data_IF_907884088821
#
_entry.id   IF_907884088821
#
_cell.length_a   1.000
_cell.length_b   1.000
_cell.length_c   1.000
_cell.angle_alpha   90.00
_cell.angle_beta   90.00
_cell.angle_gamma   90.00
#
_symmetry.space_group_name_H-M   'P 1'
#
loop_
_entity.id
_entity.type
_entity.pdbx_description
1 polymer ?
#
# COMPACT_ATOMS: atom_id res chain seq x y z
N UNK A 1 -34.62 -7.48 48.26
CA UNK A 1 -33.24 -7.14 48.08
C UNK A 1 -33.18 -6.64 46.53
N UNK A 2 -33.51 -5.69 46.66
CA UNK A 2 -33.12 -5.12 45.35
C UNK A 2 -32.05 -4.86 44.63
N UNK A 3 -31.74 -5.89 43.50
CA UNK A 3 -30.66 -5.22 42.37
C UNK A 3 -30.98 -5.25 40.61
N UNK A 4 -31.10 -3.70 40.99
CA UNK A 4 -30.94 -3.39 39.55
C UNK A 4 -29.45 -3.62 39.05
N UNK A 5 -29.06 -3.68 37.34
CA UNK A 5 -28.29 -3.40 36.96
C UNK A 5 -28.63 -3.76 35.41
N UNK A 6 -28.61 -2.58 34.93
CA UNK A 6 -28.27 -1.57 33.73
C UNK A 6 -28.63 -2.13 32.72
N UNK A 7 -29.62 -1.55 31.89
CA UNK A 7 -29.41 -1.30 30.09
C UNK A 7 -28.20 -1.09 29.74
N UNK A 8 -27.80 -1.47 28.53
CA UNK A 8 -26.98 -0.97 27.34
C UNK A 8 -27.56 -1.41 26.49
N UNK A 9 -27.81 0.36 26.05
CA UNK A 9 -28.87 0.89 24.79
C UNK A 9 -28.04 0.24 23.55
N UNK A 10 -28.09 -0.33 22.66
CA UNK A 10 -28.12 -0.96 21.40
C UNK A 10 -28.14 0.41 20.68
N UNK A 11 -26.42 0.77 20.34
CA UNK A 11 -26.42 1.85 19.33
C UNK A 11 -26.27 1.16 17.83
N UNK A 12 -26.55 1.58 16.86
CA UNK A 12 -26.35 0.79 15.27
C UNK A 12 -24.95 1.82 15.20
N UNK A 13 -24.67 0.20 14.57
CA UNK A 13 -23.57 0.61 13.72
C UNK A 13 -23.43 1.17 12.51
N UNK A 14 -22.64 2.82 12.27
CA UNK A 14 -23.32 3.21 11.40
C UNK A 14 -21.88 2.50 10.23
N UNK A 15 -22.80 1.97 9.03
CA UNK A 15 -21.10 1.32 7.89
C UNK A 15 -20.77 2.94 7.93
N UNK A 16 -18.98 3.11 7.57
CA UNK A 16 -18.93 3.62 6.46
C UNK A 16 -18.82 3.25 5.57
N UNK A 17 -19.74 3.85 4.33
CA UNK A 17 -19.11 3.52 2.82
C UNK A 17 -17.65 4.00 2.65
N UNK A 18 -16.92 3.75 1.87
CA UNK A 18 -15.92 3.72 1.52
C UNK A 18 -15.99 3.72 -0.44
N UNK A 19 -16.57 5.21 -0.43
CA UNK A 19 -16.43 5.69 -1.60
C UNK A 19 -15.08 5.97 -2.42
N UNK A 20 -14.41 4.78 -3.61
CA UNK A 20 -12.93 5.15 -4.28
C UNK A 20 -13.21 6.10 -5.28
N UNK A 21 -13.34 7.14 -5.29
CA UNK A 21 -13.81 8.36 -6.88
C UNK A 21 -13.06 9.56 -6.64
N UNK A 22 -12.68 9.85 -5.43
CA UNK A 22 -12.34 11.52 -5.25
C UNK A 22 -10.40 11.43 -4.77
N UNK A 23 -9.61 10.54 -5.61
CA UNK A 23 -8.25 11.08 -6.13
C UNK A 23 -7.57 11.02 -7.26
N UNK A 24 -8.47 11.67 -8.46
CA UNK A 24 -8.44 12.03 -10.00
C UNK A 24 -8.55 13.00 -10.34
N UNK A 25 -8.01 14.45 -9.96
CA UNK A 25 -7.84 15.44 -10.28
C UNK A 25 -7.11 16.36 -9.75
N UNK A 26 -6.07 15.84 -9.72
CA UNK A 26 -4.85 17.17 -9.39
C UNK A 26 -3.52 16.85 -10.08
N UNK A 27 -3.42 17.10 -11.63
CA UNK A 27 -2.13 17.15 -12.20
C UNK A 27 -2.16 17.37 -13.46
N UNK A 28 -3.36 18.50 -13.82
CA UNK A 28 -2.86 18.25 -15.27
C UNK A 28 -3.14 20.25 -15.38
N UNK A 29 -1.91 21.43 -15.31
CA UNK A 29 -1.82 22.41 -15.40
C UNK A 29 -0.47 22.63 -15.12
N UNK A 30 0.66 22.49 -15.97
CA UNK A 30 1.77 23.44 -16.09
C UNK A 30 2.30 23.42 -17.81
N UNK A 31 2.26 24.48 -18.14
CA UNK A 31 2.52 24.61 -19.41
C UNK A 31 3.77 24.49 -20.21
N UNK A 32 3.72 23.96 -21.02
CA UNK A 32 4.47 23.81 -22.09
C UNK A 32 4.79 25.10 -22.68
N UNK A 33 5.92 25.78 -22.84
CA UNK A 33 6.40 26.97 -23.55
C UNK A 33 7.60 26.67 -24.84
N UNK A 34 6.92 26.70 -25.88
CA UNK A 34 7.80 26.24 -27.06
C UNK A 34 8.11 27.79 -27.81
N UNK A 35 9.61 27.76 -26.92
CA UNK A 35 10.60 29.05 -27.92
C UNK A 35 12.08 28.40 -28.43
N UNK A 36 11.43 28.39 -30.15
CA UNK A 36 11.82 28.88 -30.87
C UNK A 36 11.51 30.14 -31.71
N UNK A 37 12.51 31.31 -31.60
CA UNK A 37 11.85 32.30 -32.59
C UNK A 37 13.47 32.80 -32.41
N UNK A 38 14.26 32.80 -33.19
CA UNK A 38 15.58 33.67 -33.21
C UNK A 38 14.90 35.02 -34.06
N UNK A 39 15.10 36.17 -33.60
CA UNK A 39 14.89 37.27 -34.14
C UNK A 39 15.48 38.24 -34.08
N UNK A 40 17.04 38.41 -34.39
CA UNK A 40 17.92 39.06 -33.85
C UNK A 40 17.30 40.80 -34.89
N UNK A 41 16.91 41.54 -34.03
CA UNK A 41 16.77 42.96 -34.20
C UNK A 41 17.91 44.01 -33.49
N UNK A 42 18.81 44.48 -34.15
CA UNK A 42 20.00 45.24 -34.24
C UNK A 42 20.42 45.92 -35.71
N UNK A 43 19.59 46.77 -36.14
CA UNK A 43 20.16 48.37 -37.30
C UNK A 43 19.73 49.11 -36.00
N UNK A 44 20.06 49.96 -35.66
CA UNK A 44 20.95 51.24 -36.36
C UNK A 44 21.76 52.51 -35.31
N UNK A 45 22.62 52.63 -35.08
CA UNK A 45 22.84 54.44 -36.01
C UNK A 45 24.37 54.45 -36.07
N UNK A 46 24.52 55.31 -37.68
CA UNK A 46 25.17 56.59 -37.77
C UNK A 46 26.91 57.04 -37.21
N UNK A 47 27.85 56.93 -37.97
CA UNK A 47 28.91 57.88 -37.94
C UNK A 47 29.30 58.58 -39.03
N UNK A 48 29.20 59.83 -39.31
CA UNK A 48 29.72 61.04 -40.45
C UNK A 48 30.94 60.73 -40.14
N UNK A 49 31.82 61.32 -41.10
CA UNK A 49 32.74 62.41 -41.15
C UNK A 49 32.69 63.79 -42.12
N UNK A 50 32.71 64.37 -41.63
CA UNK A 50 33.25 65.94 -41.80
C UNK A 50 34.55 66.32 -40.84
N UNK A 51 35.62 67.11 -41.01
CA UNK A 51 35.86 68.14 -41.90
C UNK A 51 36.53 68.44 -43.08
N UNK A 52 36.25 68.61 -44.13
CA UNK A 52 36.39 70.05 -44.42
C UNK A 52 37.66 71.07 -43.80
N UNK A 53 38.37 71.72 -45.13
CA UNK A 53 38.81 73.13 -45.19
C UNK A 53 40.43 73.24 -44.45
N UNK A 54 41.15 73.71 -45.60
CA UNK A 54 41.17 75.15 -46.45
C UNK A 54 42.75 75.72 -46.35
N UNK A 55 43.28 75.73 -47.45
CA UNK A 55 43.31 77.83 -47.59
C UNK A 55 45.12 77.21 -47.23
N UNK A 56 45.88 78.74 -47.69
CA UNK A 56 45.87 79.47 -49.04
C UNK A 56 46.95 80.47 -49.50
N UNK A 57 47.06 80.29 -50.69
CA UNK A 57 47.53 82.13 -50.73
C UNK A 57 48.78 82.13 -50.79
N UNK A 58 49.11 83.14 -51.57
CA UNK A 58 49.89 84.33 -51.33
C UNK A 58 51.93 83.96 -52.23
N UNK A 59 51.99 84.70 -53.55
CA UNK A 59 52.27 85.65 -54.28
C UNK A 59 52.92 87.10 -53.99
N UNK A 60 54.19 87.61 -54.73
CA UNK A 60 53.85 88.93 -54.27
C UNK A 60 55.53 88.77 -54.62
N UNK A 61 56.11 89.08 -55.85
CA UNK A 61 55.58 90.24 -56.64
C UNK A 61 56.59 91.63 -55.90
N UNK A 62 57.89 91.64 -56.81
CA UNK A 62 58.66 93.03 -56.76
C UNK A 62 60.07 93.01 -57.42
N UNK A 63 59.37 93.83 -59.29
CA UNK A 63 59.56 94.69 -59.36
C UNK A 63 60.47 95.70 -58.95
N UNK A 64 60.96 96.80 -59.99
CA UNK A 64 61.34 98.24 -60.15
C UNK A 64 63.40 98.03 -59.73
N UNK A 65 63.94 99.08 -60.42
CA UNK A 65 63.79 100.25 -61.36
C UNK A 65 65.35 100.41 -61.56
N UNK A 66 65.10 100.67 -62.64
CA UNK A 66 66.41 101.91 -63.18
C UNK A 66 66.73 103.47 -62.35
N UNK A 67 68.52 103.59 -62.98
CA UNK A 67 69.04 104.66 -62.28
C UNK A 67 70.37 104.86 -62.79
N UNK A 68 70.92 105.39 -63.84
CA UNK A 68 70.50 106.47 -64.57
C UNK A 68 71.40 107.64 -64.10
N UNK A 69 72.87 107.78 -64.81
CA UNK A 69 73.63 108.78 -64.26
C UNK A 69 75.09 108.91 -65.34
N UNK A 70 74.72 109.32 -66.54
CA UNK A 70 74.74 111.04 -66.82
C UNK A 70 76.37 111.26 -66.71
N UNK A 71 77.14 111.68 -67.99
CA UNK A 71 77.78 113.41 -68.31
C UNK A 71 79.07 113.37 -67.64
N UNK A 72 80.31 113.12 -68.27
CA UNK A 72 80.38 114.59 -69.27
C UNK A 72 82.13 114.41 -69.86
N UNK A 73 81.89 114.67 -71.27
CA UNK A 73 83.00 114.85 -71.71
C UNK A 73 84.11 116.26 -71.28
N UNK A 74 84.91 115.59 -70.81
CA UNK A 74 86.03 116.86 -71.20
C UNK A 74 87.72 116.58 -71.98
N UNK A 75 87.56 117.23 -73.06
CA UNK A 75 89.14 117.09 -73.44
C UNK A 75 90.13 117.63 -73.09
N UNK A 76 91.19 117.21 -73.21
CA UNK A 76 92.31 117.75 -73.07
C UNK A 76 92.76 118.12 -71.45
N UNK A 77 93.66 117.60 -70.93
CA UNK A 77 95.18 117.94 -70.25
C UNK A 77 96.26 116.62 -70.30
N UNK A 78 97.55 116.83 -70.78
CA UNK A 78 98.45 115.53 -70.62
C UNK A 78 98.66 115.61 -69.05
N UNK A 79 98.58 114.56 -68.37
CA UNK A 79 99.41 114.70 -66.76
C UNK A 79 98.78 112.64 -67.12
N UNK A 80 100.11 112.38 -65.84
CA UNK A 80 100.70 111.56 -65.95
C UNK A 80 100.81 109.84 -65.15
N UNK A 81 99.41 109.71 -64.67
CA UNK A 81 99.39 108.18 -63.89
C UNK A 81 98.29 107.67 -64.73
N UNK A 82 98.06 106.99 -65.97
CA UNK A 82 96.84 106.17 -65.94
C UNK A 82 97.28 104.99 -65.73
N UNK A 83 98.90 104.19 -65.40
CA UNK A 83 98.83 103.09 -65.68
C UNK A 83 98.91 102.88 -63.89
N UNK A 84 98.52 103.37 -63.06
CA UNK A 84 98.39 103.41 -61.57
C UNK A 84 96.77 103.15 -61.13
N UNK A 85 96.02 103.46 -62.44
CA UNK A 85 94.30 103.90 -61.90
C UNK A 85 94.02 102.61 -62.82
N UNK A 86 94.96 102.11 -63.73
CA UNK A 86 94.64 100.75 -64.59
C UNK A 86 94.96 99.40 -63.75
N UNK A 87 96.18 99.65 -63.11
CA UNK A 87 96.85 98.77 -62.28
C UNK A 87 95.73 98.51 -60.92
N UNK A 88 95.23 99.31 -60.01
CA UNK A 88 94.16 99.45 -59.12
C UNK A 88 92.58 98.83 -59.65
N UNK A 89 92.49 99.02 -60.80
CA UNK A 89 91.38 98.99 -61.33
C UNK A 89 91.28 96.84 -61.90
N UNK A 90 92.43 96.85 -62.19
CA UNK A 90 92.79 95.10 -62.32
C UNK A 90 92.86 94.43 -61.03
N UNK A 91 93.56 95.36 -60.26
CA UNK A 91 93.60 94.26 -58.98
C UNK A 91 92.53 94.01 -58.37
N UNK A 92 91.32 95.45 -58.19
CA UNK A 92 90.00 95.30 -58.26
C UNK A 92 89.15 93.99 -59.15
N UNK A 93 90.14 94.01 -59.89
CA UNK A 93 89.07 92.83 -60.83
C UNK A 93 89.15 91.91 -60.83
N UNK A 94 90.70 91.35 -60.13
CA UNK A 94 91.36 90.19 -59.59
C UNK A 94 90.68 90.01 -58.31
N UNK A 95 90.45 90.72 -57.64
CA UNK A 95 90.01 90.79 -56.10
C UNK A 95 88.31 90.38 -56.43
N UNK A 96 87.69 91.35 -57.10
CA UNK A 96 86.33 90.80 -57.29
C UNK A 96 86.06 89.17 -58.11
N UNK A 97 86.62 89.23 -59.43
CA UNK A 97 87.04 87.60 -59.75
C UNK A 97 86.91 86.78 -58.54
N UNK A 98 87.78 86.89 -57.92
CA UNK A 98 88.52 85.62 -56.36
C UNK A 98 87.50 86.28 -55.33
N UNK A 99 86.34 87.16 -55.06
CA UNK A 99 85.28 87.20 -54.25
C UNK A 99 84.17 86.65 -54.90
N UNK A 100 84.19 86.49 -56.08
CA UNK A 100 82.99 85.77 -57.19
C UNK A 100 83.39 84.63 -57.00
N UNK A 101 84.46 84.14 -57.48
CA UNK A 101 84.89 82.47 -57.10
C UNK A 101 84.59 81.82 -56.22
N UNK A 102 84.68 82.89 -54.85
CA UNK A 102 84.81 81.77 -53.97
C UNK A 102 83.37 81.88 -53.38
N UNK A 103 82.58 83.15 -53.58
CA UNK A 103 81.45 83.12 -53.28
C UNK A 103 80.42 82.25 -54.35
N UNK A 104 80.77 81.91 -55.73
CA UNK A 104 80.14 80.49 -56.73
C UNK A 104 80.47 79.05 -55.31
N UNK A 105 81.80 78.95 -54.84
CA UNK A 105 82.50 77.78 -54.41
C UNK A 105 81.80 77.32 -53.32
N UNK A 106 81.63 78.50 -52.45
CA UNK A 106 80.76 78.29 -51.39
C UNK A 106 79.55 78.12 -51.61
N UNK A 107 78.54 78.76 -52.58
CA UNK A 107 77.12 78.54 -52.92
C UNK A 107 77.39 76.90 -52.87
N UNK A 108 78.30 76.00 -53.87
CA UNK A 108 77.94 74.68 -54.39
C UNK A 108 78.32 74.01 -53.44
N UNK A 109 79.38 74.23 -52.48
CA UNK A 109 79.75 73.59 -51.14
C UNK A 109 78.27 73.42 -50.32
N UNK A 110 77.92 74.72 -49.94
CA UNK A 110 76.42 74.90 -49.58
C UNK A 110 75.81 74.10 -50.14
N UNK A 111 75.12 73.81 -51.66
CA UNK A 111 74.17 73.51 -52.09
C UNK A 111 74.08 72.02 -51.55
N UNK A 112 75.69 71.29 -52.37
CA UNK A 112 75.78 70.07 -52.00
C UNK A 112 75.38 69.21 -50.46
N UNK A 113 75.31 70.65 -49.51
CA UNK A 113 75.89 69.79 -48.13
C UNK A 113 74.06 69.93 -47.71
N UNK A 114 73.39 70.63 -48.39
CA UNK A 114 72.00 71.00 -48.55
C UNK A 114 71.26 69.32 -49.17
N UNK A 115 71.76 69.17 -49.98
CA UNK A 115 71.50 68.12 -50.98
C UNK A 115 71.76 67.01 -50.03
N UNK A 116 73.03 66.44 -49.74
CA UNK A 116 73.07 65.31 -48.78
C UNK A 116 72.71 65.26 -47.52
N UNK A 117 72.37 66.75 -46.82
CA UNK A 117 71.12 66.57 -45.78
C UNK A 117 70.13 65.98 -46.34
N UNK A 118 69.30 66.96 -47.31
CA UNK A 118 67.52 66.22 -47.44
C UNK A 118 67.81 64.96 -47.67
N UNK A 119 68.79 63.94 -48.46
CA UNK A 119 68.88 62.82 -49.09
C UNK A 119 69.17 61.74 -47.67
N UNK A 120 69.39 62.15 -46.25
CA UNK A 120 69.92 61.70 -44.86
C UNK A 120 68.49 61.85 -44.41
N UNK A 121 67.83 62.93 -44.59
CA UNK A 121 66.45 63.08 -43.94
C UNK A 121 65.54 62.29 -44.40
N UNK A 122 65.46 62.13 -46.28
CA UNK A 122 64.79 61.48 -46.33
C UNK A 122 64.95 59.91 -46.52
N UNK A 123 66.38 59.36 -46.04
CA UNK A 123 66.32 57.94 -45.91
C UNK A 123 66.06 57.92 -44.71
N UNK A 124 66.31 58.57 -43.77
CA UNK A 124 65.66 58.40 -42.09
C UNK A 124 63.93 58.52 -42.15
N UNK A 125 63.55 59.10 -43.18
CA UNK A 125 61.59 59.06 -43.22
C UNK A 125 61.34 57.57 -44.04
N UNK A 126 62.28 57.18 -44.62
CA UNK A 126 61.83 55.84 -44.87
C UNK A 126 62.14 54.91 -43.86
N UNK A 127 63.35 54.49 -43.74
CA UNK A 127 63.92 54.11 -42.42
C UNK A 127 62.66 53.93 -41.16
N UNK A 128 62.01 54.62 -41.44
CA UNK A 128 61.42 55.16 -39.80
C UNK A 128 59.60 54.64 -40.31
N UNK A 129 59.48 54.81 -42.00
CA UNK A 129 58.36 53.88 -42.25
C UNK A 129 58.01 52.65 -42.61
N UNK A 130 59.28 52.24 -42.75
CA UNK A 130 59.54 51.02 -42.89
C UNK A 130 59.40 50.16 -41.50
N UNK A 131 60.21 50.64 -40.20
CA UNK A 131 60.06 50.08 -39.16
C UNK A 131 58.64 50.04 -38.42
N UNK A 132 57.49 51.16 -38.54
CA UNK A 132 56.50 51.33 -38.61
C UNK A 132 55.47 50.32 -39.41
N UNK A 133 55.91 50.37 -40.66
CA UNK A 133 55.56 49.35 -41.25
C UNK A 133 55.27 47.95 -41.02
N UNK A 134 56.37 47.69 -40.54
CA UNK A 134 56.89 46.15 -39.62
C UNK A 134 56.08 45.86 -38.45
N UNK A 135 56.07 47.48 -37.57
CA UNK A 135 55.26 46.85 -36.41
C UNK A 135 53.68 46.87 -36.68
N UNK A 136 53.48 47.46 -37.49
CA UNK A 136 52.00 47.21 -38.16
C UNK A 136 51.54 46.26 -38.50
N UNK A 137 52.70 45.32 -39.24
CA UNK A 137 52.30 44.22 -39.78
C UNK A 137 52.33 43.06 -38.76
N UNK A 138 53.49 43.37 -37.84
CA UNK A 138 53.30 42.40 -36.02
C UNK A 138 52.02 42.57 -35.54
N UNK A 139 51.92 43.60 -35.29
CA UNK A 139 49.88 43.59 -34.40
C UNK A 139 49.16 43.01 -35.51
N UNK A 140 49.39 42.91 -36.91
CA UNK A 140 47.73 42.57 -37.66
C UNK A 140 48.00 40.83 -37.21
N UNK A 141 49.23 40.36 -37.15
CA UNK A 141 49.64 38.96 -37.10
C UNK A 141 49.25 38.66 -35.72
N UNK A 142 49.35 39.29 -35.42
CA UNK A 142 48.57 38.86 -33.51
C UNK A 142 47.42 39.20 -33.38
N UNK A 143 47.02 40.18 -33.83
CA UNK A 143 45.21 40.22 -34.21
C UNK A 143 44.91 38.86 -34.70
N UNK A 144 45.15 38.73 -35.70
CA UNK A 144 44.44 37.55 -36.25
C UNK A 144 44.84 36.35 -35.81
N UNK A 145 45.42 35.92 -35.24
CA UNK A 145 46.35 34.67 -34.31
C UNK A 145 45.22 34.89 -33.00
N UNK A 146 44.85 35.91 -32.23
CA UNK A 146 43.94 35.75 -31.17
C UNK A 146 42.36 35.61 -31.77
N UNK A 147 42.18 36.10 -32.63
CA UNK A 147 40.82 36.25 -33.21
C UNK A 147 40.73 34.08 -33.23
N UNK A 148 41.47 34.18 -34.10
CA UNK A 148 41.74 32.34 -34.82
C UNK A 148 41.89 31.63 -33.26
N UNK A 149 42.69 32.23 -32.15
CA UNK A 149 42.66 31.04 -30.78
C UNK A 149 40.93 31.41 -30.06
N UNK A 150 40.16 32.38 -29.91
CA UNK A 150 39.65 32.94 -29.18
C UNK A 150 38.42 31.81 -30.38
N UNK A 151 38.26 31.75 -31.75
CA UNK A 151 37.19 30.83 -32.18
C UNK A 151 37.40 29.39 -32.23
N UNK A 152 38.65 28.69 -32.08
CA UNK A 152 39.10 27.60 -31.38
C UNK A 152 38.75 27.54 -30.24
N UNK A 153 38.78 28.22 -29.48
CA UNK A 153 38.51 27.70 -27.94
C UNK A 153 36.96 28.09 -27.56
N UNK A 154 36.31 28.79 -28.15
CA UNK A 154 34.97 28.58 -28.58
C UNK A 154 34.31 27.51 -29.05
N UNK A 155 35.02 26.92 -29.83
CA UNK A 155 34.47 25.75 -30.56
C UNK A 155 34.82 24.43 -29.73
N UNK A 156 35.96 24.33 -29.03
CA UNK A 156 36.24 23.52 -28.24
C UNK A 156 35.42 23.65 -26.73
N UNK A 157 35.09 24.46 -26.36
CA UNK A 157 34.04 24.47 -25.34
C UNK A 157 32.50 24.03 -25.78
N UNK A 158 32.05 24.43 -27.07
CA UNK A 158 30.89 23.87 -27.87
C UNK A 158 30.91 22.69 -27.69
N UNK A 159 32.13 21.69 -28.63
CA UNK A 159 31.84 20.43 -28.71
C UNK A 159 32.36 19.97 -27.09
N UNK A 160 32.80 20.12 -26.05
CA UNK A 160 32.31 19.58 -24.54
C UNK A 160 31.31 19.73 -24.20
N UNK A 161 30.67 20.74 -24.22
CA UNK A 161 29.19 20.81 -23.44
C UNK A 161 28.17 20.21 -24.43
N UNK A 162 28.27 20.10 -25.72
CA UNK A 162 27.50 19.10 -26.46
C UNK A 162 27.63 17.78 -26.04
N UNK A 163 28.66 17.36 -25.53
CA UNK A 163 28.95 15.63 -25.47
C UNK A 163 28.67 15.78 -24.11
N UNK A 164 28.34 16.57 -23.18
CA UNK A 164 28.29 16.70 -21.35
C UNK A 164 26.66 16.60 -21.96
N UNK A 165 26.27 17.32 -22.45
CA UNK A 165 24.11 17.31 -22.33
C UNK A 165 24.06 16.06 -23.37
N UNK A 166 24.85 15.38 -24.26
CA UNK A 166 24.19 14.02 -24.64
C UNK A 166 24.99 12.88 -23.12
N UNK A 167 26.06 12.99 -22.68
CA UNK A 167 26.08 12.24 -21.87
C UNK A 167 24.75 12.34 -20.62
N UNK A 168 24.21 13.49 -20.63
CA UNK A 168 23.56 13.84 -19.51
C UNK A 168 22.53 13.19 -19.60
N UNK A 169 22.24 13.37 -21.35
CA UNK A 169 20.63 12.71 -21.71
C UNK A 169 20.60 11.33 -21.18
N UNK A 170 21.84 10.89 -21.52
CA UNK A 170 21.52 9.29 -21.56
C UNK A 170 21.59 9.07 -20.46
N UNK A 171 22.24 9.28 -19.22
CA UNK A 171 21.84 8.72 -17.88
C UNK A 171 20.86 8.98 -17.61
N UNK A 172 19.84 10.26 -17.66
CA UNK A 172 18.62 10.66 -17.62
C UNK A 172 17.40 9.71 -18.28
N UNK A 173 17.96 8.80 -19.16
CA UNK A 173 17.38 8.21 -20.26
C UNK A 173 17.03 6.86 -19.30
N UNK A 174 18.59 6.55 -19.13
CA UNK A 174 18.72 5.36 -17.78
C UNK A 174 18.16 5.11 -16.52
N UNK A 175 18.50 6.74 -15.81
CA UNK A 175 17.80 6.91 -14.65
C UNK A 175 16.02 6.52 -14.98
N UNK A 176 15.67 7.24 -15.64
CA UNK A 176 13.71 6.55 -15.93
C UNK A 176 13.43 5.35 -16.28
N UNK A 177 14.88 4.59 -17.17
CA UNK A 177 14.07 3.44 -17.43
C UNK A 177 14.25 1.87 -16.15
N UNK A 178 15.23 2.97 -15.38
CA UNK A 178 15.09 2.14 -14.24
C UNK A 178 14.16 2.44 -13.53
N UNK A 179 13.70 3.51 -12.99
CA UNK A 179 12.46 3.96 -11.98
C UNK A 179 11.11 3.41 -12.78
N UNK A 180 11.33 3.48 -13.95
CA UNK A 180 9.69 2.32 -14.81
C UNK A 180 10.09 0.68 -14.35
N UNK A 181 11.40 0.33 -13.99
CA UNK A 181 11.33 -1.21 -13.67
C UNK A 181 10.60 -1.51 -12.41
N UNK A 182 11.66 -0.61 -11.64
CA UNK A 182 11.53 -0.14 -9.63
C UNK A 182 10.23 -0.29 -9.65
N UNK A 183 9.21 0.93 -10.63
CA UNK A 183 7.73 0.75 -10.59
C UNK A 183 6.99 -0.18 -10.79
N UNK A 184 7.21 -0.86 -12.06
CA UNK A 184 6.84 -1.98 -12.24
C UNK A 184 6.65 -3.10 -11.48
N UNK A 185 8.02 -3.21 -11.00
CA UNK A 185 8.20 -4.44 -9.58
C UNK A 185 7.29 -4.08 -8.41
N UNK A 186 6.95 -2.76 -8.16
CA UNK A 186 6.31 -2.30 -6.94
C UNK A 186 4.65 -2.68 -7.35
N UNK A 187 4.89 -2.46 -8.19
CA UNK A 187 2.89 -2.48 -8.83
C UNK A 187 3.21 -4.62 -8.95
N UNK A 188 3.29 -4.87 -9.10
CA UNK A 188 3.51 -6.54 -9.02
C UNK A 188 3.55 -6.86 -7.69
N UNK A 189 4.24 -6.98 -6.73
CA UNK A 189 4.66 -6.68 -5.41
C UNK A 189 3.25 -6.28 -4.99
N UNK A 190 2.93 -5.76 -5.45
CA UNK A 190 1.34 -5.08 -4.21
C UNK A 190 0.23 -5.69 -5.03
N UNK A 191 0.26 -6.01 -6.39
CA UNK A 191 -0.81 -7.39 -6.87
C UNK A 191 -1.06 -8.81 -6.35
N UNK A 192 0.53 -9.46 -6.21
CA UNK A 192 0.72 -10.52 -5.65
C UNK A 192 0.00 -10.60 -3.95
N UNK A 193 0.34 -9.17 -3.35
CA UNK A 193 -0.17 -9.38 -2.00
C UNK A 193 -1.31 -9.02 -1.66
N UNK A 194 -1.83 -8.91 -2.71
CA UNK A 194 -3.69 -8.18 -2.95
C UNK A 194 -4.42 -9.68 -3.42
N UNK A 195 -3.43 -10.38 -4.32
CA UNK A 195 -4.01 -11.55 -4.35
C UNK A 195 -4.33 -12.53 -3.63
N UNK A 196 -2.70 -12.44 -2.61
CA UNK A 196 -2.74 -13.26 -1.58
C UNK A 196 -3.31 -13.30 -0.20
N UNK A 197 -4.30 -11.63 -0.29
CA UNK A 197 -5.04 -11.53 0.94
C UNK A 197 -6.49 -11.57 0.52
N UNK A 198 -6.67 -11.94 -1.21
CA UNK A 198 -7.92 -11.54 -1.71
C UNK A 198 -8.40 -13.40 -0.96
N UNK A 199 -7.28 -14.86 -1.39
CA UNK A 199 -7.13 -15.89 -0.81
C UNK A 199 -7.31 -16.38 0.08
N UNK A 200 -6.16 -15.81 1.28
CA UNK A 200 -7.03 -16.01 2.53
C UNK A 200 -7.99 -15.39 3.22
N UNK A 201 -8.54 -14.43 2.92
CA UNK A 201 -9.80 -13.94 2.97
C UNK A 201 -11.10 -15.22 2.38
N UNK A 202 -10.88 -15.63 1.85
CA UNK A 202 -11.71 -16.72 1.05
C UNK A 202 -11.33 -17.97 1.73
N UNK A 203 -10.13 -18.26 2.10
CA UNK A 203 -10.25 -19.74 2.96
C UNK A 203 -11.05 -19.19 4.39
N UNK A 204 -10.82 -18.55 5.37
CA UNK A 204 -11.39 -18.02 6.67
C UNK A 204 -13.30 -17.58 6.38
N UNK A 205 -13.37 -17.43 5.39
CA UNK A 205 -15.00 -17.48 4.91
C UNK A 205 -15.26 -18.92 5.28
N UNK A 206 -14.58 -19.61 4.33
CA UNK A 206 -14.87 -20.80 3.83
C UNK A 206 -14.91 -21.59 5.04
N UNK A 207 -13.85 -21.38 6.19
CA UNK A 207 -13.95 -22.10 7.17
C UNK A 207 -14.47 -21.74 8.25
N UNK A 208 -15.35 -20.84 8.54
CA UNK A 208 -16.19 -19.81 8.95
C UNK A 208 -17.58 -20.67 9.06
N UNK A 209 -17.93 -20.48 7.81
CA UNK A 209 -19.34 -21.45 7.24
C UNK A 209 -19.20 -22.83 7.35
N UNK A 210 -17.85 -23.46 7.03
CA UNK A 210 -17.61 -24.85 7.49
C UNK A 210 -18.16 -25.23 9.32
N UNK A 211 -17.67 -23.97 10.07
CA UNK A 211 -17.47 -24.20 11.76
C UNK A 211 -19.12 -23.69 11.82
N UNK A 212 -19.31 -23.23 11.13
CA UNK A 212 -21.08 -22.53 11.61
C UNK A 212 -21.96 -23.94 10.98
N UNK A 213 -21.73 -24.93 9.70
CA UNK A 213 -22.28 -26.17 9.56
C UNK A 213 -22.07 -27.32 10.30
N UNK A 214 -20.82 -27.43 10.97
CA UNK A 214 -20.33 -28.41 12.05
C UNK A 214 -20.85 -28.23 13.35
N UNK A 215 -21.33 -27.15 13.79
CA UNK A 215 -21.84 -26.15 14.65
C UNK A 215 -23.43 -26.59 14.69
N UNK A 216 -24.40 -26.58 14.09
CA UNK A 216 -25.21 -26.88 13.56
C UNK A 216 -25.70 -28.17 13.13
N UNK A 217 -24.90 -28.81 13.06
CA UNK A 217 -24.51 -30.62 12.77
C UNK A 217 -24.54 -31.30 14.31
N UNK A 218 -23.69 -30.62 15.12
CA UNK A 218 -23.73 -31.11 16.67
C UNK A 218 -24.37 -30.83 16.97
N UNK A 219 -24.97 -29.79 16.95
CA UNK A 219 -26.56 -29.18 17.59
C UNK A 219 -27.74 -30.04 17.33
N UNK A 220 -28.24 -30.80 16.31
CA UNK A 220 -29.18 -31.23 15.92
C UNK A 220 -28.83 -32.63 16.42
N UNK A 221 -27.58 -33.64 16.38
CA UNK A 221 -27.10 -34.91 16.33
C UNK A 221 -27.39 -34.46 18.34
N UNK A 222 -26.91 -33.59 19.12
CA UNK A 222 -27.34 -33.65 20.72
C UNK A 222 -28.27 -33.64 20.37
N UNK A 223 -29.53 -32.92 20.30
CA UNK A 223 -30.89 -32.69 20.19
C UNK A 223 -31.60 -34.43 20.10
N UNK A 224 -31.19 -34.68 18.78
CA UNK A 224 -31.33 -36.18 18.74
C UNK A 224 -30.99 -37.27 19.21
N UNK A 225 -30.26 -37.06 20.22
CA UNK A 225 -29.60 -38.26 21.22
C UNK A 225 -29.97 -37.88 22.36
N UNK A 226 -30.26 -36.39 22.67
CA UNK A 226 -31.53 -36.51 24.07
C UNK A 226 -32.57 -37.07 23.88
N UNK A 227 -33.38 -36.76 22.94
CA UNK A 227 -34.79 -36.91 22.09
C UNK A 227 -35.14 -39.05 22.29
N UNK A 228 -34.27 -39.38 21.72
CA UNK A 228 -33.55 -41.04 21.67
C UNK A 228 -33.03 -41.31 22.96
N UNK A 229 -32.91 -40.49 23.94
CA UNK A 229 -32.47 -41.16 25.49
C UNK A 229 -33.65 -40.94 25.83
N UNK A 230 -34.54 -39.88 26.56
CA UNK A 230 -35.81 -40.02 26.48
C UNK A 230 -36.55 -40.52 26.43
N UNK A 231 -36.80 -41.22 25.12
CA UNK A 231 -37.90 -42.28 24.70
C UNK A 231 -37.13 -43.73 25.39
N UNK A 232 -35.81 -43.95 25.41
CA UNK A 232 -35.17 -45.10 25.58
C UNK A 232 -35.94 -45.30 27.35
N UNK A 233 -35.73 -44.19 28.34
CA UNK A 233 -36.12 -43.90 29.56
C UNK A 233 -37.67 -44.40 29.54
N UNK A 234 -38.00 -43.64 28.81
CA UNK A 234 -39.83 -43.88 29.17
C UNK A 234 -40.35 -45.04 28.57
N UNK A 235 -40.13 -46.11 28.04
CA UNK A 235 -39.89 -47.19 27.44
C UNK A 235 -39.40 -48.14 28.73
N UNK A 236 -38.42 -47.99 29.20
CA UNK A 236 -37.75 -48.56 30.01
C UNK A 236 -38.71 -48.58 31.44
N UNK A 237 -39.18 -47.64 31.98
CA UNK A 237 -40.42 -47.49 32.86
C UNK A 237 -41.63 -47.88 32.21
N UNK A 238 -41.66 -48.17 31.33
CA UNK A 238 -43.10 -48.92 30.91
C UNK A 238 -42.98 -50.40 31.03
N UNK A 239 -42.00 -50.75 30.82
CA UNK A 239 -41.08 -52.08 30.38
C UNK A 239 -41.23 -52.98 31.75
N UNK A 240 -41.10 -51.65 33.19
CA UNK A 240 -40.69 -51.92 34.60
C UNK A 240 -41.85 -52.26 35.08
N UNK A 241 -43.06 -51.68 34.91
CA UNK A 241 -44.57 -51.44 35.34
C UNK A 241 -44.76 -52.46 34.87
N UNK A 242 -45.09 -52.96 33.74
CA UNK A 242 -45.32 -54.26 33.11
C UNK A 242 -45.06 -55.49 33.27
N UNK A 243 -43.72 -55.38 33.78
CA UNK A 243 -43.02 -56.51 34.38
C UNK A 243 -43.85 -56.64 36.18
N UNK A 244 -43.97 -55.89 36.73
CA UNK A 244 -44.13 -55.48 38.08
C UNK A 244 -45.95 -55.75 38.19
N UNK A 245 -46.59 -55.72 37.02
CA UNK A 245 -48.05 -55.09 37.17
C UNK A 245 -48.25 -56.97 36.64
N UNK A 246 -47.85 -58.16 35.60
CA UNK A 246 -47.53 -59.15 35.47
C UNK A 246 -46.94 -60.02 36.72
N UNK A 247 -46.69 -59.23 37.31
CA UNK A 247 -45.93 -60.12 38.64
C UNK A 247 -47.52 -60.38 39.88
N UNK A 248 -47.48 -58.87 39.94
CA UNK A 248 -48.43 -58.81 40.92
C UNK A 248 -50.28 -59.84 40.36
N UNK A 249 -50.50 -59.63 38.92
CA UNK A 249 -51.39 -60.25 38.32
C UNK A 249 -51.05 -61.83 38.37
N UNK A 250 -49.99 -62.41 38.25
CA UNK A 250 -50.13 -63.69 38.68
C UNK A 250 -50.49 -64.58 39.89
N UNK A 251 -49.94 -63.27 40.81
CA UNK A 251 -49.93 -63.86 42.22
C UNK A 251 -51.39 -63.68 43.03
N UNK A 252 -52.35 -62.73 42.19
CA UNK A 252 -53.41 -62.22 42.57
C UNK A 252 -54.20 -63.82 41.74
N UNK A 253 -53.91 -64.01 40.85
CA UNK A 253 -54.46 -65.41 40.46
C UNK A 253 -54.58 -66.60 41.40
N UNK A 254 -52.59 -67.08 41.82
CA UNK A 254 -52.21 -68.00 43.08
C UNK A 254 -53.26 -67.76 43.67
N UNK A 255 -53.64 -66.50 44.40
CA UNK A 255 -54.08 -66.25 46.31
C UNK A 255 -55.90 -66.40 45.51
N UNK A 256 -55.84 -66.28 44.29
CA UNK A 256 -57.64 -66.45 44.31
C UNK A 256 -57.86 -68.06 44.14
N UNK A 257 -57.11 -68.84 43.73
CA UNK A 257 -56.87 -70.23 43.49
C UNK A 257 -56.72 -70.78 45.26
N UNK A 258 -56.09 -70.58 45.68
CA UNK A 258 -55.95 -70.88 47.40
C UNK A 258 -56.94 -70.57 47.59
N UNK A 259 -57.35 -69.53 48.31
CA UNK A 259 -58.36 -68.93 49.00
C UNK A 259 -60.21 -70.17 48.46
N UNK A 260 -60.07 -70.15 47.06
CA UNK A 260 -60.74 -71.03 46.56
C UNK A 260 -61.09 -72.23 46.88
N UNK A 261 -59.76 -73.53 46.80
CA UNK A 261 -59.69 -74.69 47.50
C UNK A 261 -60.01 -74.42 49.30
N UNK A 262 -59.38 -73.37 49.58
CA UNK A 262 -59.66 -72.77 51.23
C UNK A 262 -61.29 -73.34 51.58
N UNK A 263 -62.06 -72.55 50.65
CA UNK A 263 -63.29 -72.20 50.44
C UNK A 263 -64.05 -73.72 49.61
N UNK A 264 -63.97 -74.18 48.84
CA UNK A 264 -64.11 -75.57 48.46
C UNK A 264 -64.39 -77.22 49.27
N UNK A 265 -62.75 -77.52 49.51
CA UNK A 265 -62.49 -78.91 50.12
C UNK A 265 -62.55 -78.87 51.66
N UNK A 266 -61.59 -77.50 52.62
CA UNK A 266 -62.21 -77.03 53.61
C UNK A 266 -62.93 -75.98 54.45
N UNK A 267 -63.88 -76.20 53.96
CA UNK A 267 -65.04 -74.93 54.59
C UNK A 267 -65.08 -74.88 55.92
N UNK A 268 -65.11 -75.81 57.10
CA UNK A 268 -65.19 -75.99 58.45
C UNK A 268 -63.58 -75.32 59.22
N UNK A 269 -62.56 -75.90 58.37
CA UNK A 269 -61.23 -75.94 59.05
C UNK A 269 -60.07 -74.73 59.05
N UNK A 270 -60.37 -73.76 57.70
CA UNK A 270 -59.42 -72.57 57.90
C UNK A 270 -59.63 -71.64 57.61
N UNK A 271 -61.27 -71.01 58.73
CA UNK A 271 -61.55 -69.90 58.60
C UNK A 271 -60.88 -68.50 59.09
N UNK A 272 -60.01 -68.57 59.83
CA UNK A 272 -59.13 -67.62 59.87
C UNK A 272 -58.18 -67.31 59.45
N UNK A 273 -57.46 -68.08 58.76
CA UNK A 273 -56.33 -68.37 57.39
C UNK A 273 -57.07 -67.61 56.30
N UNK A 274 -58.18 -67.84 56.46
CA UNK A 274 -59.38 -67.36 54.80
C UNK A 274 -58.83 -66.18 54.75
N UNK A 275 -59.14 -65.34 56.43
CA UNK A 275 -59.58 -64.13 56.08
C UNK A 275 -58.04 -63.00 56.18
N UNK A 276 -57.17 -63.74 56.88
CA UNK A 276 -55.93 -63.45 56.82
C UNK A 276 -55.22 -63.37 55.34
N UNK A 277 -55.83 -64.06 54.53
CA UNK A 277 -55.10 -64.23 53.44
C UNK A 277 -56.08 -63.10 52.30
N UNK A 278 -57.52 -62.76 52.49
CA UNK A 278 -58.15 -61.81 52.35
C UNK A 278 -57.54 -60.50 52.38
N UNK A 279 -57.60 -60.07 53.19
CA UNK A 279 -56.36 -59.08 53.95
C UNK A 279 -55.28 -58.79 52.95
N UNK A 280 -54.64 -60.25 53.36
CA UNK A 280 -52.79 -59.69 52.22
C UNK A 280 -53.66 -59.37 50.77
N UNK A 281 -54.38 -60.21 50.13
CA UNK A 281 -55.15 -59.77 48.86
C UNK A 281 -55.52 -58.88 48.82
N UNK A 282 -56.57 -58.29 49.49
CA UNK A 282 -56.81 -56.38 49.63
C UNK A 282 -55.63 -55.63 49.50
N UNK A 283 -55.07 -55.64 50.56
CA UNK A 283 -53.79 -55.09 50.70
C UNK A 283 -52.60 -55.31 49.36
N UNK A 284 -52.78 -56.36 48.49
CA UNK A 284 -51.65 -56.26 47.28
C UNK A 284 -52.57 -55.61 46.41
N UNK A 285 -53.90 -55.35 46.34
CA UNK A 285 -54.99 -54.59 45.21
C UNK A 285 -54.68 -53.27 45.43
N UNK A 286 -54.24 -52.85 46.61
CA UNK A 286 -54.11 -51.52 46.95
C UNK A 286 -52.89 -51.12 46.54
N UNK A 287 -51.76 -52.00 46.71
CA UNK A 287 -50.78 -51.74 46.62
C UNK A 287 -50.45 -51.68 44.84
N UNK A 288 -50.96 -52.66 44.37
CA UNK A 288 -51.21 -52.90 42.48
C UNK A 288 -51.43 -50.86 42.13
N UNK A 289 -52.27 -50.44 42.82
CA UNK A 289 -53.26 -49.11 42.31
C UNK A 289 -52.23 -47.91 42.74
N UNK A 290 -51.71 -48.41 43.97
CA UNK A 290 -50.80 -47.06 44.26
C UNK A 290 -49.52 -47.18 43.58
N UNK A 291 -48.73 -48.68 43.01
CA UNK A 291 -47.69 -48.32 42.39
C UNK A 291 -47.92 -47.87 40.76
N UNK A 292 -49.25 -48.14 40.43
CA UNK A 292 -49.38 -47.82 38.90
C UNK A 292 -50.34 -46.12 38.70
N UNK A 293 -50.25 -45.62 40.00
CA UNK A 293 -50.12 -44.46 40.02
C UNK A 293 -48.72 -43.70 40.03
N UNK A 294 -48.01 -44.02 40.76
CA UNK A 294 -46.70 -43.73 40.92
C UNK A 294 -45.48 -43.62 39.40
N UNK A 295 -45.98 -44.61 39.18
CA UNK A 295 -45.46 -44.88 37.43
C UNK A 295 -45.96 -44.07 36.62
N UNK A 296 -47.15 -43.97 36.49
CA UNK A 296 -48.01 -42.82 35.67
C UNK A 296 -47.63 -40.89 36.17
N UNK A 297 -47.18 -41.27 37.75
CA UNK A 297 -46.43 -39.61 37.87
C UNK A 297 -45.08 -39.44 37.14
N UNK A 298 -44.32 -40.69 37.41
CA UNK A 298 -42.74 -41.23 37.35
C UNK A 298 -42.78 -40.20 35.62
N UNK A 299 -43.94 -41.14 34.84
CA UNK A 299 -44.13 -40.73 33.28
C UNK A 299 -44.26 -39.60 32.89
N UNK A 300 -45.64 -39.00 33.98
CA UNK A 300 -45.82 -37.69 33.41
C UNK A 300 -44.55 -36.60 33.44
N UNK A 301 -43.73 -36.67 34.64
CA UNK A 301 -42.70 -36.08 34.77
C UNK A 301 -41.09 -35.90 33.60
N UNK A 302 -41.42 -37.43 33.06
CA UNK A 302 -40.12 -37.76 31.71
C UNK A 302 -40.75 -36.87 30.99
N UNK A 303 -42.21 -36.97 30.71
CA UNK A 303 -42.32 -35.95 29.12
C UNK A 303 -42.64 -34.31 29.06
N UNK A 304 -42.40 -34.20 30.91
CA UNK A 304 -41.80 -32.67 30.96
C UNK A 304 -40.82 -32.40 30.92
N UNK A 305 -39.57 -34.04 30.83
CA UNK A 305 -38.08 -33.50 30.79
C UNK A 305 -37.15 -33.11 31.86
N UNK A 306 -37.88 -34.08 32.82
CA UNK A 306 -37.01 -34.62 33.84
C UNK A 306 -36.17 -35.77 33.68
N UNK A 307 -34.88 -35.37 34.57
CA UNK A 307 -34.41 -36.56 34.65
C UNK A 307 -35.22 -37.24 35.54
N UNK A 308 -34.81 -38.87 34.58
CA UNK A 308 -34.87 -39.86 35.72
C UNK A 308 -34.35 -40.49 36.74
N UNK A 309 -33.08 -40.11 36.91
CA UNK A 309 -32.33 -39.94 38.36
C UNK A 309 -32.89 -39.10 39.15
N UNK A 310 -33.50 -38.34 38.65
CA UNK A 310 -33.80 -37.23 40.05
C UNK A 310 -35.72 -36.92 40.49
N UNK A 311 -36.05 -38.27 39.90
CA UNK A 311 -37.33 -38.98 40.09
C UNK A 311 -36.85 -40.13 41.44
N UNK A 312 -38.12 -40.24 42.09
CA UNK A 312 -38.56 -40.88 43.38
C UNK A 312 -38.84 -42.52 42.55
N UNK A 313 -37.74 -43.87 43.14
CA UNK A 313 -37.33 -44.80 42.51
C UNK A 313 -38.76 -45.13 42.65
N UNK A 314 -39.05 -46.25 41.31
CA UNK A 314 -40.04 -47.27 41.25
C UNK A 314 -39.94 -48.40 41.86
N UNK A 315 -40.59 -48.65 43.03
CA UNK A 315 -40.45 -49.92 43.78
C UNK A 315 -41.29 -50.78 43.51
N UNK A 316 -41.09 -52.11 43.73
CA UNK A 316 -42.05 -53.25 43.12
C UNK A 316 -42.55 -53.67 45.14
N UNK A 317 -43.66 -54.07 45.07
CA UNK A 317 -43.84 -53.85 46.58
C UNK A 317 -43.53 -55.64 46.83
N UNK A 318 -43.06 -55.74 47.78
CA UNK A 318 -42.82 -57.46 48.00
C UNK A 318 -44.23 -57.71 48.34
N UNK A 319 -44.14 -59.50 47.77
CA UNK A 319 -45.66 -60.13 47.62
C UNK A 319 -45.41 -61.21 48.66
N UNK A 320 -46.20 -61.63 49.38
CA UNK A 320 -46.50 -62.89 50.38
C UNK A 320 -46.26 -64.35 49.87
N UNK A 321 -45.61 -64.79 50.45
CA UNK A 321 -45.16 -66.11 49.71
C UNK A 321 -46.99 -67.30 50.13
N UNK A 322 -47.45 -67.79 49.17
CA UNK A 322 -48.50 -68.24 49.08
C UNK A 322 -48.55 -69.79 49.13
N UNK A 323 -48.87 -70.25 50.08
CA UNK A 323 -48.69 -71.93 50.84
C UNK A 323 -49.62 -72.90 50.17
N UNK A 324 -49.28 -72.53 48.87
CA UNK A 324 -49.84 -73.71 47.93
C UNK A 324 -49.81 -75.25 47.80
N UNK A 325 -48.29 -75.69 47.86
CA UNK A 325 -47.47 -76.85 48.28
C UNK A 325 -48.28 -77.31 49.68
N UNK A 326 -48.28 -77.10 51.02
CA UNK A 326 -49.14 -77.39 52.17
C UNK A 326 -50.52 -77.59 51.84
N UNK A 327 -51.62 -76.77 51.15
CA UNK A 327 -52.65 -77.75 50.65
C UNK A 327 -52.78 -78.45 49.48
N UNK A 328 -51.92 -78.55 48.94
CA UNK A 328 -51.58 -80.22 48.03
C UNK A 328 -51.11 -81.24 48.91
N UNK A 329 -50.59 -81.01 49.80
CA UNK A 329 -49.92 -81.73 50.59
C UNK A 329 -51.27 -82.32 51.11
N UNK A 330 -51.73 -81.23 52.55
CA UNK A 330 -53.03 -81.86 53.31
C UNK A 330 -54.55 -83.02 51.97
N UNK A 331 -54.29 -82.20 50.84
CA UNK A 331 -54.81 -83.04 50.33
C UNK A 331 -54.96 -84.27 49.62
N UNK A 332 -53.91 -84.63 49.79
CA UNK A 332 -52.86 -85.97 49.58
C UNK A 332 -53.36 -86.95 50.73
N UNK A 333 -53.03 -86.46 52.19
CA UNK A 333 -52.85 -86.83 53.02
C UNK A 333 -54.66 -87.11 53.20
N UNK A 334 -55.04 -86.59 53.17
CA UNK A 334 -57.08 -86.58 53.08
C UNK A 334 -57.59 -87.97 52.45
N UNK A 335 -56.89 -88.23 51.39
CA UNK A 335 -57.48 -89.03 50.13
C UNK A 335 -56.63 -90.71 51.18
N UNK A 336 -56.12 -90.00 51.95
CA UNK A 336 -55.15 -91.38 52.16
C UNK A 336 -56.06 -91.72 54.11
N UNK A 337 -57.23 -90.86 54.11
CA UNK A 337 -57.37 -91.09 55.40
C UNK A 337 -58.82 -92.02 55.25
N UNK A 338 -59.11 -93.04 56.49
CA UNK A 338 -60.04 -94.14 55.90
C UNK A 338 -61.77 -93.30 55.79
N UNK A 339 -62.35 -93.90 55.45
CA UNK A 339 -63.65 -93.04 54.94
C UNK A 339 -64.59 -93.05 56.46
N UNK A 340 -65.28 -92.14 56.58
CA UNK A 340 -65.85 -92.18 57.80
C UNK A 340 -67.00 -93.06 57.86
N UNK A 341 -67.10 -93.72 59.25
CA UNK A 341 -68.08 -94.96 59.34
C UNK A 341 -69.78 -94.35 59.30
N UNK A 342 -69.82 -95.13 58.69
CA UNK A 342 -71.63 -94.55 58.45
C UNK A 342 -72.67 -94.42 59.49
N UNK A 343 -73.19 -93.25 59.57
CA UNK A 343 -74.11 -92.69 60.63
C UNK A 343 -75.18 -93.84 61.17
N UNK A 344 -74.58 -93.74 62.65
CA UNK A 344 -75.14 -94.73 63.37
C UNK A 344 -76.80 -94.16 63.25
N UNK A 345 -77.93 -95.00 62.66
CA UNK A 345 -79.14 -94.45 62.72
C UNK A 345 -79.27 -94.90 64.13
N UNK A 346 -80.40 -94.11 64.89
CA UNK A 346 -81.14 -94.21 66.09
C UNK A 346 -81.90 -95.65 66.31
N UNK A 347 -81.87 -96.58 67.00
CA UNK A 347 -82.73 -97.72 67.12
C UNK A 347 -84.00 -97.45 67.04
N UNK A 348 -84.77 -97.60 65.49
CA UNK A 348 -85.85 -97.97 65.77
C UNK A 348 -86.48 -98.94 66.99
N UNK A 349 -87.60 -98.01 67.96
CA UNK A 349 -88.05 -98.94 68.64
C UNK A 349 -89.01 -99.37 68.00
N UNK A 350 -89.20 -100.92 68.03
CA UNK A 350 -90.13 -101.82 67.57
C UNK A 350 -90.89 -101.57 69.32
N UNK A 351 -91.97 -100.96 68.43
CA UNK A 351 -93.68 -101.19 69.49
C UNK A 351 -94.21 -102.47 68.81
N UNK A 352 -94.53 -103.08 69.82
CA UNK A 352 -95.16 -104.88 70.06
C UNK A 352 -96.70 -104.35 69.20
N UNK A 353 -96.99 -104.79 68.40
CA UNK A 353 -98.16 -105.52 67.50
C UNK A 353 -99.11 -105.89 68.64
N UNK A 354 -99.82 -105.61 69.25
CA UNK A 354 -101.15 -106.58 69.96
C UNK A 354 -102.32 -105.87 68.82
N UNK A 355 -103.18 -107.16 68.23
CA UNK A 355 -104.22 -106.83 68.01
C UNK A 355 -105.49 -108.53 68.36
N UNK A 356 -106.32 -108.34 68.35
CA UNK A 356 -107.87 -107.69 68.29
C UNK A 356 -108.08 -107.39 69.76
#
# INVERSE_FOLDING_TARGET
>A
MDYASRQTANAPFEKPEHNPTEEKLFLEQYMEPDLHSDSDLYLDPDLDPFPANAKDNDATHVQAVQVGSTVSESAVNTQSDWESQVAAMFEYSCKLTKEYNQLIKKKEEETEEKEMHKQQLQKWKEDTIQQHQALLGKLESLRVKLQLNDSKATRKNFLSKKQEMTSEKTRAEEERDRLVKEMEESDRKLSALRSEHYVEQQRWKEELEELRQEMERVRRKAQATQLQALRDEITAVEKQRDVAMSHIEAWLGEVTQYLNVLRVEFPQQYHVERAKWEKKEALVRKNKVELQNRVQEVLQQLHQGRDLESLPRISVPPLPQIPLAELRFCQVMQSLAPPPPPPHQPPLQRHPHYYP
#
